data_IF_204651098647
#
_entry.id   IF_204651098647
#
_cell.length_a   1.000
_cell.length_b   1.000
_cell.length_c   1.000
_cell.angle_alpha   90.00
_cell.angle_beta   90.00
_cell.angle_gamma   90.00
#
_symmetry.space_group_name_H-M   'P 1'
#
loop_
_entity.id
_entity.type
_entity.pdbx_description
1 polymer ?
#
# COMPACT_ATOMS: atom_id res chain seq x y z
N UNK A 1 12.23 14.81 15.98
CA UNK A 1 13.59 15.49 16.09
C UNK A 1 14.17 15.77 17.23
N UNK A 2 15.78 15.57 17.07
CA UNK A 2 16.84 15.69 17.72
C UNK A 2 17.11 17.00 17.26
N UNK A 3 16.95 18.23 17.46
CA UNK A 3 17.26 19.74 17.19
C UNK A 3 18.77 20.04 17.66
N UNK A 4 19.56 20.43 16.85
CA UNK A 4 20.97 20.86 17.33
C UNK A 4 20.77 21.86 18.58
N UNK A 5 21.74 22.27 19.27
CA UNK A 5 21.55 22.94 20.08
C UNK A 5 21.20 24.01 20.38
N UNK A 6 21.15 24.84 18.48
CA UNK A 6 20.20 25.67 17.96
C UNK A 6 19.23 26.32 17.82
N UNK A 7 18.59 24.89 18.24
CA UNK A 7 17.11 24.37 17.92
C UNK A 7 16.89 24.74 16.15
N UNK A 8 17.78 24.09 15.55
CA UNK A 8 17.52 24.25 13.93
C UNK A 8 18.18 22.59 13.67
N UNK A 9 17.09 22.36 12.56
CA UNK A 9 17.64 21.24 12.14
C UNK A 9 18.79 20.96 11.26
N UNK A 10 19.24 19.65 11.52
CA UNK A 10 20.71 18.99 11.44
C UNK A 10 20.12 17.74 10.45
N UNK A 11 21.69 17.59 9.52
CA UNK A 11 21.04 16.49 8.54
C UNK A 11 21.22 14.99 9.69
N UNK A 12 21.04 14.81 11.27
CA UNK A 12 20.80 13.98 11.60
C UNK A 12 19.30 13.98 12.41
N UNK A 13 18.38 15.01 12.36
CA UNK A 13 16.98 14.86 12.66
C UNK A 13 16.25 14.59 11.99
N UNK A 14 14.97 13.29 12.65
CA UNK A 14 14.00 12.75 12.41
C UNK A 14 13.07 13.18 13.00
N UNK A 15 11.73 12.79 11.80
CA UNK A 15 10.47 12.94 12.06
C UNK A 15 9.84 12.29 12.75
N UNK A 16 9.51 12.20 13.82
CA UNK A 16 8.75 12.16 14.96
C UNK A 16 7.38 12.00 15.20
N UNK A 17 6.65 12.90 14.28
CA UNK A 17 5.02 13.19 14.19
C UNK A 17 4.99 14.21 13.41
N UNK A 18 3.51 13.72 12.22
CA UNK A 18 3.03 14.39 10.81
C UNK A 18 1.48 14.60 11.19
N UNK A 19 1.44 15.58 11.32
CA UNK A 19 -0.32 16.07 11.05
C UNK A 19 -0.18 16.73 9.88
N UNK A 20 -1.28 16.35 8.84
CA UNK A 20 -1.55 17.05 7.49
C UNK A 20 -2.78 16.80 6.97
N UNK A 21 -3.47 18.05 7.19
CA UNK A 21 -4.61 17.80 6.34
C UNK A 21 -4.91 18.07 4.75
N UNK A 22 -5.52 16.65 4.20
CA UNK A 22 -5.90 17.27 2.69
C UNK A 22 -7.23 16.62 2.51
N UNK A 23 -7.97 17.58 1.64
CA UNK A 23 -8.63 17.90 1.61
C UNK A 23 -10.05 17.75 2.45
N UNK A 24 -9.47 18.53 3.28
CA UNK A 24 -10.53 18.39 4.73
C UNK A 24 -10.52 17.29 6.04
N UNK A 25 -9.56 16.37 5.36
CA UNK A 25 -9.37 15.18 6.51
C UNK A 25 -7.75 15.17 7.11
N UNK A 26 -8.07 15.24 8.52
CA UNK A 26 -6.97 15.04 8.90
C UNK A 26 -5.99 13.94 9.23
N UNK A 27 -4.97 13.76 8.70
CA UNK A 27 -4.37 12.15 9.14
C UNK A 27 -2.96 12.78 10.20
N UNK A 28 -2.85 11.70 11.12
CA UNK A 28 -1.59 11.82 12.02
C UNK A 28 -0.95 11.02 12.00
N UNK A 29 0.51 10.74 11.75
CA UNK A 29 1.57 9.42 11.68
C UNK A 29 2.46 9.80 12.84
N UNK A 30 2.98 8.84 13.71
CA UNK A 30 4.17 8.38 13.99
C UNK A 30 4.94 7.58 14.23
N UNK A 31 5.84 7.95 14.14
CA UNK A 31 7.28 7.72 14.20
C UNK A 31 7.48 6.27 14.78
N UNK A 32 7.60 5.11 14.32
CA UNK A 32 7.48 3.55 15.33
C UNK A 32 8.92 3.27 14.75
N UNK A 33 10.03 2.28 15.72
CA UNK A 33 11.13 1.58 15.67
C UNK A 33 10.69 0.32 15.90
N UNK A 34 10.39 -0.27 15.07
CA UNK A 34 10.32 -2.11 15.61
C UNK A 34 11.63 -2.57 15.61
N UNK A 35 11.72 -3.78 16.41
CA UNK A 35 12.57 -5.03 17.26
C UNK A 35 13.71 -5.20 16.20
N UNK A 36 13.45 -5.27 14.58
CA UNK A 36 14.95 -5.67 13.29
C UNK A 36 15.44 -3.88 13.42
N UNK A 37 14.86 -2.94 13.93
CA UNK A 37 16.01 -1.84 13.99
C UNK A 37 14.81 -0.85 12.61
N UNK A 38 14.52 -1.28 11.65
CA UNK A 38 13.39 -0.85 10.86
C UNK A 38 12.41 0.45 11.45
N UNK A 39 12.24 1.44 10.71
CA UNK A 39 11.18 2.36 11.18
C UNK A 39 10.16 2.77 9.97
N UNK A 40 8.64 2.72 10.55
CA UNK A 40 8.09 3.22 9.76
C UNK A 40 7.06 4.29 10.52
N UNK A 41 5.96 4.56 9.78
CA UNK A 41 5.14 5.74 10.46
C UNK A 41 3.82 4.84 10.36
N UNK A 42 3.00 5.35 11.64
CA UNK A 42 1.65 4.41 12.26
C UNK A 42 0.59 5.57 11.76
N UNK A 43 -0.83 5.32 11.78
CA UNK A 43 -1.72 6.51 11.77
C UNK A 43 -2.37 5.64 13.65
N UNK A 44 -3.18 6.23 14.42
CA UNK A 44 -3.57 5.80 15.73
C UNK A 44 -3.95 4.97 15.73
N UNK A 45 -4.60 3.87 15.17
CA UNK A 45 -5.14 2.49 14.84
C UNK A 45 -4.00 1.48 14.68
N UNK A 46 -2.18 2.04 14.28
CA UNK A 46 -1.42 1.20 14.07
C UNK A 46 -1.06 1.10 12.15
N UNK A 47 -2.15 1.38 11.66
CA UNK A 47 -1.60 1.49 9.62
C UNK A 47 -0.39 2.30 9.44
N UNK A 48 -0.14 1.61 8.54
CA UNK A 48 1.07 2.25 7.92
C UNK A 48 1.14 3.29 7.16
N UNK A 49 2.06 4.28 7.40
CA UNK A 49 1.58 5.76 6.18
C UNK A 49 2.11 5.14 4.70
N UNK A 50 3.36 4.20 5.38
CA UNK A 50 3.57 3.31 3.80
C UNK A 50 2.25 2.95 2.77
N UNK A 51 2.56 3.29 1.47
CA UNK A 51 1.41 2.88 0.20
C UNK A 51 1.16 1.50 0.88
N UNK A 52 0.33 1.62 0.98
CA UNK A 52 -0.67 -0.19 0.88
C UNK A 52 -0.95 -0.32 -0.31
N UNK A 53 -0.39 -1.35 -1.24
CA UNK A 53 -1.20 -1.99 -2.96
C UNK A 53 -2.48 -2.30 -2.12
N UNK A 54 -3.55 -1.66 -3.10
CA UNK A 54 -4.55 -2.30 -2.87
C UNK A 54 -4.91 -3.07 -3.70
N UNK A 55 -5.08 -4.59 -2.35
CA UNK A 55 -5.80 -5.78 -3.04
C UNK A 55 -6.22 -6.33 -4.35
N UNK A 56 -7.42 -5.25 -4.58
CA UNK A 56 -8.27 -4.94 -5.06
C UNK A 56 -8.29 -3.88 -6.14
N UNK A 57 -7.80 -4.02 -7.35
CA UNK A 57 -7.92 -2.45 -8.26
C UNK A 57 -9.42 -2.23 -8.82
N UNK A 58 -10.08 -3.33 -8.59
CA UNK A 58 -11.53 -3.10 -9.50
C UNK A 58 -12.52 -3.15 -8.81
N UNK A 59 -12.93 -2.17 -8.16
CA UNK A 59 -14.24 -2.00 -7.10
C UNK A 59 -15.76 -2.93 -6.83
N UNK A 60 -15.59 -3.19 -8.11
CA UNK A 60 -16.77 -4.19 -8.59
C UNK A 60 -16.94 -4.49 -9.57
N UNK A 61 -15.45 -5.22 -9.63
CA UNK A 61 -14.47 -6.74 -10.54
C UNK A 61 -15.03 -8.14 -9.60
N UNK A 62 -15.40 -9.21 -10.13
CA UNK A 62 -15.19 -10.59 -9.75
C UNK A 62 -13.92 -11.06 -9.57
N UNK A 63 -13.33 -11.82 -8.96
CA UNK A 63 -12.42 -12.50 -9.19
C UNK A 63 -12.04 -13.80 -9.88
N UNK A 64 -11.91 -13.96 -10.71
CA UNK A 64 -12.03 -15.29 -11.35
C UNK A 64 -10.64 -16.30 -11.32
N UNK A 65 -9.90 -15.68 -11.57
CA UNK A 65 -8.29 -16.72 -11.56
C UNK A 65 -7.78 -15.94 -10.44
N UNK A 66 -6.75 -16.77 -9.76
CA UNK A 66 -5.51 -16.17 -9.47
C UNK A 66 -4.42 -16.51 -10.22
N UNK A 67 -2.97 -15.92 -9.74
CA UNK A 67 -1.76 -15.97 -10.15
C UNK A 67 -1.06 -17.69 -10.20
N UNK A 68 -1.05 -18.51 -11.29
CA UNK A 68 0.06 -19.30 -10.51
C UNK A 68 -0.26 -20.48 -12.04
N UNK A 69 -0.18 -21.67 -11.63
CA UNK A 69 0.01 -23.22 -12.70
C UNK A 69 -1.49 -22.91 -12.89
N UNK A 70 -2.33 -22.80 -13.97
CA UNK A 70 -3.59 -22.87 -14.47
C UNK A 70 -3.97 -24.38 -15.58
N UNK A 71 -4.53 -25.45 -15.58
CA UNK A 71 -5.20 -26.15 -16.14
C UNK A 71 -6.25 -25.99 -17.64
N UNK A 72 -6.08 -26.17 -18.56
CA UNK A 72 -6.38 -25.85 -19.96
C UNK A 72 -7.78 -26.40 -19.17
N UNK A 73 -9.42 -26.36 -19.63
CA UNK A 73 -10.09 -27.26 -19.40
C UNK A 73 -10.84 -27.58 -20.45
N UNK A 74 -10.25 -27.86 -21.69
CA UNK A 74 -10.33 -28.36 -23.00
C UNK A 74 -9.39 -29.31 -23.37
N UNK A 75 -7.91 -28.64 -23.45
CA UNK A 75 -6.85 -29.21 -24.16
C UNK A 75 -5.66 -29.76 -22.96
N UNK A 76 -6.53 -29.82 -21.49
CA UNK A 76 -5.93 -30.89 -20.26
C UNK A 76 -4.69 -29.95 -20.50
N UNK A 77 -3.62 -28.99 -20.67
CA UNK A 77 -2.23 -29.10 -20.78
C UNK A 77 -2.21 -27.70 -19.97
N UNK A 78 -1.53 -28.00 -18.81
CA UNK A 78 -0.65 -26.46 -18.02
C UNK A 78 0.25 -25.53 -18.38
N UNK A 79 -0.29 -24.30 -18.32
CA UNK A 79 0.68 -22.93 -18.51
C UNK A 79 0.18 -21.72 -17.76
N UNK A 80 2.09 -21.16 -17.28
CA UNK A 80 1.50 -20.29 -16.13
C UNK A 80 0.41 -19.32 -16.36
N UNK A 81 -0.19 -18.37 -15.72
CA UNK A 81 -0.68 -17.51 -15.83
C UNK A 81 -0.23 -16.79 -14.35
N UNK A 82 0.41 -15.29 -15.62
CA UNK A 82 0.94 -14.73 -14.56
C UNK A 82 0.49 -13.03 -14.50
N UNK A 83 -0.96 -13.68 -14.05
CA UNK A 83 -1.95 -12.50 -13.54
C UNK A 83 -2.97 -12.80 -12.77
N UNK A 84 -3.54 -11.94 -12.50
CA UNK A 84 -4.77 -12.01 -11.69
C UNK A 84 -5.91 -11.71 -12.47
N UNK A 85 -6.93 -12.46 -12.83
CA UNK A 85 -8.37 -11.98 -13.58
C UNK A 85 -9.21 -11.54 -12.73
N UNK A 86 -10.10 -10.72 -13.04
CA UNK A 86 -10.83 -9.95 -12.35
C UNK A 86 -12.22 -9.83 -13.78
N UNK A 87 -13.23 -10.13 -13.25
CA UNK A 87 -14.27 -10.21 -14.77
C UNK A 87 -15.13 -8.57 -14.47
N UNK A 88 -15.49 -7.73 -14.92
CA UNK A 88 -16.26 -6.67 -14.59
C UNK A 88 -16.59 -6.53 -16.29
N UNK A 89 -18.22 -5.63 -16.24
CA UNK A 89 -18.53 -4.97 -17.30
C UNK A 89 -17.51 -4.00 -18.05
N UNK A 90 -17.78 -3.68 -19.33
CA UNK A 90 -16.69 -2.50 -20.47
C UNK A 90 -17.30 -1.29 -19.65
N UNK A 91 -16.02 -0.99 -19.90
CA UNK A 91 -16.51 0.16 -19.07
C UNK A 91 -15.93 0.67 -17.45
N UNK A 92 -15.67 -0.35 -16.61
CA UNK A 92 -15.24 -0.39 -15.43
C UNK A 92 -14.12 -0.09 -14.93
N UNK A 93 -14.08 1.11 -13.95
CA UNK A 93 -12.64 1.87 -14.17
C UNK A 93 -11.93 1.13 -13.76
N UNK A 94 -10.43 1.29 -13.46
CA UNK A 94 -9.14 0.45 -12.86
C UNK A 94 -8.06 1.33 -12.27
N UNK A 95 -8.43 1.02 -10.94
CA UNK A 95 -7.51 1.93 -10.32
C UNK A 95 -5.92 1.72 -10.17
N UNK A 96 -5.58 2.33 -9.57
CA UNK A 96 -3.66 2.19 -9.65
C UNK A 96 -3.46 1.67 -8.51
N UNK A 97 -3.33 -0.12 -8.21
CA UNK A 97 -2.90 -0.60 -7.04
C UNK A 97 -1.52 0.49 -6.13
N UNK A 98 -1.13 0.70 -6.36
CA UNK A 98 0.46 1.45 -5.74
C UNK A 98 0.27 3.17 -6.61
N UNK A 99 1.20 3.95 -6.01
CA UNK A 99 1.67 5.29 -7.04
C UNK A 99 3.41 4.65 -6.39
#
# INVERSE_FOLDING_TARGET
>A
SQPDGDDQTSDNSELLYVSATFGGTTRNFYRFQMQDGSTDYFDENGSSAQQFLLRNPLPNGRFTSGFGARKHPILGYVRMHTGTDWAAPIGTPIIAAGN
#
